data_IF_815471210609
#
_entry.id   IF_815471210609
#
_cell.length_a   1.000
_cell.length_b   1.000
_cell.length_c   1.000
_cell.angle_alpha   90.00
_cell.angle_beta   90.00
_cell.angle_gamma   90.00
#
_symmetry.space_group_name_H-M   'P 1'
#
loop_
_entity.id
_entity.type
_entity.pdbx_description
1 polymer ?
#
# COMPACT_ATOMS: atom_id res chain seq x y z
N UNK A 1 5.05 12.61 -4.78
CA UNK A 1 5.32 12.03 -6.33
C UNK A 1 6.51 12.30 -7.14
N UNK A 2 7.22 11.78 -7.58
CA UNK A 2 8.55 11.96 -8.31
C UNK A 2 8.07 13.53 -8.82
N UNK A 3 7.01 14.57 -9.55
CA UNK A 3 7.07 15.89 -9.83
C UNK A 3 6.70 16.82 -8.73
N UNK A 4 6.80 16.22 -7.35
CA UNK A 4 6.25 17.17 -6.57
C UNK A 4 5.14 17.66 -6.58
N UNK A 5 3.82 17.28 -7.61
CA UNK A 5 2.76 17.46 -7.51
C UNK A 5 2.16 16.74 -6.59
N UNK A 6 2.04 15.85 -5.76
CA UNK A 6 1.37 15.13 -4.85
C UNK A 6 2.43 14.99 -3.57
N UNK A 7 2.12 15.68 -2.39
CA UNK A 7 2.62 15.43 -1.18
C UNK A 7 2.20 14.48 -0.11
N UNK A 8 2.50 13.84 0.57
CA UNK A 8 2.10 12.87 1.64
C UNK A 8 2.78 13.50 2.78
N UNK A 9 1.86 13.43 4.54
CA UNK A 9 2.76 13.37 5.35
C UNK A 9 1.75 12.99 6.38
N UNK A 10 2.27 13.50 7.85
CA UNK A 10 0.83 13.38 8.47
C UNK A 10 0.87 14.50 9.36
N UNK A 11 -0.08 15.05 9.53
CA UNK A 11 -0.74 16.18 10.38
C UNK A 11 -1.33 15.69 12.03
N UNK A 12 -0.83 16.84 12.65
CA UNK A 12 -1.61 16.79 14.19
C UNK A 12 -2.92 17.40 14.21
N UNK A 13 -3.72 16.57 14.58
CA UNK A 13 -5.42 17.02 14.44
C UNK A 13 -5.80 16.52 15.99
N UNK A 14 -6.26 17.89 16.41
CA UNK A 14 -6.76 17.65 17.71
C UNK A 14 -8.15 17.34 17.51
N UNK A 15 -8.76 16.38 17.97
CA UNK A 15 -9.77 16.15 18.37
C UNK A 15 -10.52 16.57 19.73
N UNK A 16 -12.04 16.78 20.05
CA UNK A 16 -12.71 17.17 21.26
C UNK A 16 -12.08 16.28 22.62
N UNK A 17 -11.11 14.91 22.42
CA UNK A 17 -10.22 14.33 23.63
C UNK A 17 -9.19 14.41 23.45
N UNK A 18 -8.37 13.91 22.78
CA UNK A 18 -7.40 14.30 22.37
C UNK A 18 -6.87 15.03 20.69
N UNK A 19 -5.47 14.67 20.91
CA UNK A 19 -4.74 15.16 19.50
C UNK A 19 -4.10 13.65 19.10
N UNK A 20 -4.21 13.39 17.52
CA UNK A 20 -4.48 12.54 17.04
C UNK A 20 -3.49 13.02 15.36
N UNK A 21 -2.83 11.57 15.26
CA UNK A 21 -2.05 11.86 13.82
C UNK A 21 -3.08 11.66 12.91
N UNK A 22 -2.97 12.16 11.64
CA UNK A 22 -3.81 11.64 10.26
C UNK A 22 -2.71 11.68 9.54
N UNK A 23 -2.72 11.08 8.39
CA UNK A 23 -2.30 11.03 7.39
C UNK A 23 -2.81 11.56 5.98
N UNK A 24 -2.39 12.34 5.14
CA UNK A 24 -2.85 13.38 4.37
C UNK A 24 -1.71 13.34 3.31
N UNK A 25 -2.96 13.31 2.19
CA UNK A 25 -2.87 13.55 0.72
C UNK A 25 -2.47 15.32 0.38
N UNK A 26 -1.31 16.11 -0.18
CA UNK A 26 -1.75 17.35 -0.26
C UNK A 26 -1.74 17.35 -1.80
N UNK A 27 -2.70 18.28 -3.01
CA UNK A 27 -2.10 18.52 -3.72
C UNK A 27 -2.45 19.89 -3.88
N UNK A 28 -1.83 21.33 -5.08
CA UNK A 28 -1.94 22.66 -5.61
C UNK A 28 -3.52 22.71 -5.57
N UNK A 29 -4.19 21.50 -6.57
CA UNK A 29 -6.08 21.93 -6.79
C UNK A 29 -6.87 21.59 -5.67
N UNK A 30 -6.53 20.45 -4.62
CA UNK A 30 -7.02 19.98 -3.88
C UNK A 30 -7.24 20.48 -2.31
N UNK A 31 -5.79 21.12 -1.89
CA UNK A 31 -5.56 21.42 -0.63
C UNK A 31 -5.34 20.32 -0.11
N UNK A 32 -5.40 20.16 1.34
CA UNK A 32 -4.95 19.05 1.90
C UNK A 32 -5.89 18.05 1.90
N UNK A 33 -6.07 16.45 1.85
CA UNK A 33 -7.23 15.53 1.77
C UNK A 33 -6.64 14.61 2.97
N UNK A 34 -7.06 14.54 4.46
CA UNK A 34 -7.12 13.75 5.13
C UNK A 34 -7.59 11.50 4.36
N UNK A 35 -6.41 10.90 4.89
CA UNK A 35 -6.73 9.49 4.14
C UNK A 35 -7.62 8.85 4.98
N UNK A 36 -7.74 9.37 5.87
CA UNK A 36 -8.61 7.84 6.96
C UNK A 36 -7.93 7.29 8.30
N UNK A 37 -8.32 6.47 8.36
CA UNK A 37 -7.46 5.22 9.51
C UNK A 37 -7.96 3.87 9.11
N UNK A 38 -7.46 3.11 9.84
CA UNK A 38 -7.95 1.40 9.46
C UNK A 38 -9.46 1.13 10.64
N UNK A 39 -10.03 2.15 11.28
CA UNK A 39 -10.42 2.43 12.01
C UNK A 39 -10.24 2.80 13.34
N UNK A 40 -9.54 2.68 14.20
CA UNK A 40 -8.57 3.09 15.18
C UNK A 40 -8.22 4.59 15.01
N UNK A 41 -7.34 5.07 15.76
CA UNK A 41 -7.24 6.73 16.16
C UNK A 41 -6.27 7.30 15.07
N UNK A 42 -5.25 6.83 14.76
CA UNK A 42 -3.98 7.55 13.96
C UNK A 42 -3.03 6.56 12.44
N UNK A 43 -3.09 7.49 12.45
CA UNK A 43 -1.99 7.07 10.53
C UNK A 43 -1.40 8.12 10.11
N UNK A 44 -0.40 7.57 9.64
CA UNK A 44 1.06 8.03 9.20
C UNK A 44 1.22 7.44 7.82
N UNK A 45 1.46 8.75 6.78
CA UNK A 45 1.92 8.42 5.23
C UNK A 45 3.41 8.88 5.22
N UNK A 46 4.39 7.57 4.95
CA UNK A 46 5.50 7.10 4.33
C UNK A 46 6.22 7.57 3.15
N UNK A 47 5.12 6.88 1.83
CA UNK A 47 5.60 6.62 0.78
C UNK A 47 4.52 7.03 -0.15
N UNK A 48 4.64 7.36 -1.08
CA UNK A 48 4.08 8.03 -2.34
C UNK A 48 4.47 7.23 -3.71
N UNK A 49 4.14 6.86 -4.70
CA UNK A 49 3.73 6.58 -5.65
C UNK A 49 4.56 7.67 -7.00
N UNK A 50 5.19 7.51 -7.68
CA UNK A 50 5.81 8.26 -8.92
C UNK A 50 4.51 9.32 -9.39
N UNK A 51 3.24 8.51 -9.80
CA UNK A 51 2.41 9.06 -10.41
C UNK A 51 1.41 10.06 -9.18
N UNK A 52 1.98 9.78 -7.93
CA UNK A 52 0.88 10.23 -6.54
C UNK A 52 -0.56 9.63 -6.27
N UNK A 53 -0.29 8.31 -7.30
CA UNK A 53 -1.82 7.59 -6.55
C UNK A 53 -1.69 6.27 -5.68
N UNK A 54 -0.96 6.09 -5.71
CA UNK A 54 -0.82 5.21 -3.85
C UNK A 54 -0.03 5.69 -3.40
N UNK A 55 -0.55 5.63 -1.83
CA UNK A 55 -0.18 6.29 -0.41
C UNK A 55 0.54 4.60 0.50
N UNK A 56 1.27 5.06 0.84
CA UNK A 56 1.86 3.80 1.78
C UNK A 56 2.14 4.30 3.62
N UNK A 57 1.78 3.50 4.48
CA UNK A 57 2.63 4.12 5.68
C UNK A 57 1.81 3.02 6.81
N UNK A 58 1.40 3.55 7.90
CA UNK A 58 0.80 2.98 9.14
C UNK A 58 -0.04 3.56 9.23
N UNK A 59 -1.24 2.97 10.33
CA UNK A 59 -2.54 3.36 10.42
C UNK A 59 -3.06 2.29 11.74
N UNK A 60 -3.55 2.76 12.76
CA UNK A 60 -4.05 1.79 13.57
C UNK A 60 -5.44 1.15 12.90
N UNK A 61 -5.53 0.54 13.41
CA UNK A 61 -6.81 -0.51 13.11
C UNK A 61 -7.61 -0.85 14.37
N UNK A 62 -8.95 -0.84 14.07
CA UNK A 62 -10.42 -0.54 15.07
C UNK A 62 -9.80 -1.30 16.66
N UNK A 63 -8.78 -2.13 16.53
CA UNK A 63 -8.42 -2.70 18.05
C UNK A 63 -6.87 -1.97 18.30
N UNK A 64 -6.85 -0.67 17.90
CA UNK A 64 -5.81 -0.29 18.09
C UNK A 64 -4.27 -0.66 18.33
N UNK A 65 -4.42 -1.55 17.12
CA UNK A 65 -3.31 -2.00 16.45
C UNK A 65 -2.55 -1.48 15.13
N UNK A 66 -1.29 -1.52 15.47
CA UNK A 66 -0.35 -0.54 14.47
C UNK A 66 -0.09 -1.46 13.04
N UNK A 67 -0.58 -0.79 11.70
CA UNK A 67 -0.78 -2.27 10.73
C UNK A 67 -0.42 -1.63 8.99
N UNK A 68 0.71 -1.87 8.68
CA UNK A 68 0.98 -1.37 7.20
C UNK A 68 -0.59 -1.74 6.45
N UNK A 69 -0.38 -0.05 5.86
CA UNK A 69 -1.59 0.51 4.49
C UNK A 69 -1.17 0.77 3.29
N UNK A 70 -2.17 0.36 2.55
CA UNK A 70 -2.04 1.21 1.18
C UNK A 70 -3.13 2.19 1.19
N UNK A 71 -3.33 2.92 0.61
CA UNK A 71 -4.36 3.94 0.21
C UNK A 71 -4.00 4.51 -1.23
N UNK A 72 -5.87 4.00 -1.96
CA UNK A 72 -5.91 4.95 -3.35
C UNK A 72 -7.06 5.42 -3.42
N UNK A 73 -6.72 6.59 -4.18
CA UNK A 73 -8.56 7.59 -4.16
C UNK A 73 -9.53 6.60 -4.55
N UNK A 74 -9.71 5.64 -5.21
CA UNK A 74 -10.92 5.23 -5.40
C UNK A 74 -11.11 3.62 -4.26
N UNK A 75 -10.51 3.46 -3.46
CA UNK A 75 -10.41 2.45 -2.70
C UNK A 75 -10.52 2.70 -1.08
N UNK A 76 -9.92 3.82 -1.33
CA UNK A 76 -9.59 4.49 0.28
C UNK A 76 -8.23 3.51 1.08
N UNK A 77 -8.58 3.73 2.61
CA UNK A 77 -7.57 2.88 2.97
C UNK A 77 -7.41 1.35 3.50
N UNK A 78 -6.60 0.52 3.03
CA UNK A 78 -6.60 -0.82 3.19
C UNK A 78 -5.61 -1.13 3.86
N UNK A 79 -6.47 -2.29 4.69
CA UNK A 79 -5.17 -3.25 5.64
C UNK A 79 -4.33 -4.39 5.05
N UNK A 80 -3.33 -3.82 4.55
CA UNK A 80 -2.30 -4.82 3.80
C UNK A 80 -2.25 -6.19 4.71
N UNK A 81 -2.46 -6.42 6.00
CA UNK A 81 -2.47 -7.35 6.58
C UNK A 81 -3.87 -8.77 5.95
N UNK A 82 -5.23 -7.50 6.05
CA UNK A 82 -6.36 -8.69 5.60
C UNK A 82 -6.21 -8.70 4.03
N UNK A 83 -6.05 -7.93 3.15
CA UNK A 83 -5.52 -8.34 1.46
C UNK A 83 -4.46 -9.44 1.29
N UNK A 84 -3.31 -9.30 2.20
CA UNK A 84 -2.02 -9.99 1.83
C UNK A 84 -2.19 -11.46 2.94
N UNK A 85 -3.37 -11.85 3.57
CA UNK A 85 -3.21 -12.70 5.08
C UNK A 85 -2.98 -14.31 4.44
N UNK A 86 -3.19 -14.43 2.98
CA UNK A 86 -2.62 -15.49 2.86
C UNK A 86 -1.10 -15.94 2.45
N UNK A 87 -0.16 -14.68 2.58
CA UNK A 87 1.13 -14.67 2.40
C UNK A 87 1.64 -14.54 3.71
N UNK A 88 1.09 -14.32 5.03
CA UNK A 88 1.59 -14.23 5.91
C UNK A 88 1.22 -15.54 6.76
N UNK A 89 3.05 -16.10 7.49
CA UNK A 89 2.75 -17.04 8.56
C UNK A 89 1.68 -16.58 9.64
N UNK A 90 0.97 -17.76 10.28
CA UNK A 90 -0.15 -17.56 11.29
C UNK A 90 0.57 -17.03 12.45
N UNK A 91 0.41 -15.41 13.24
CA UNK A 91 0.62 -14.81 14.08
C UNK A 91 2.00 -13.80 13.46
N UNK A 92 2.27 -14.03 12.03
CA UNK A 92 2.84 -12.72 11.68
C UNK A 92 1.78 -10.96 11.19
N UNK A 93 2.53 -10.60 11.46
CA UNK A 93 1.71 -9.07 11.01
C UNK A 93 2.57 -7.65 10.34
N UNK A 94 2.37 -6.82 9.23
CA UNK A 94 2.69 -6.41 8.82
C UNK A 94 2.82 -5.12 9.31
N UNK A 95 3.69 -4.59 10.02
CA UNK A 95 3.14 -3.34 11.39
C UNK A 95 3.64 -2.24 10.17
N UNK A 96 4.40 -1.73 9.20
CA UNK A 96 4.91 -0.75 8.67
C UNK A 96 5.14 -0.49 7.22
N UNK A 97 4.84 0.08 6.02
CA UNK A 97 5.00 0.14 4.84
C UNK A 97 5.97 1.44 4.82
N UNK A 98 7.27 1.30 4.75
CA UNK A 98 8.35 2.52 4.74
C UNK A 98 8.23 3.24 3.18
N UNK A 99 7.73 2.29 2.09
CA UNK A 99 8.23 2.62 0.74
C UNK A 99 7.74 1.80 -0.30
N UNK A 100 7.03 2.49 -1.57
CA UNK A 100 6.87 1.74 -2.70
C UNK A 100 7.73 1.95 -4.08
N UNK A 101 7.60 0.81 -4.77
CA UNK A 101 7.87 1.37 -6.18
C UNK A 101 7.22 2.43 -7.15
N UNK A 102 8.02 2.61 -7.98
CA UNK A 102 7.38 4.04 -8.45
C UNK A 102 6.31 4.00 -9.44
N UNK A 103 5.93 2.68 -9.84
CA UNK A 103 4.43 2.32 -10.03
C UNK A 103 4.01 1.36 -9.13
N UNK A 104 3.72 1.44 -7.98
CA UNK A 104 2.97 1.36 -6.27
C UNK A 104 3.01 -0.30 -6.08
N UNK A 105 4.15 -1.27 -7.21
CA UNK A 105 3.23 -2.49 -7.02
C UNK A 105 3.94 -3.06 -6.09
N UNK A 106 5.44 -2.49 -5.64
CA UNK A 106 6.50 -3.20 -4.27
C UNK A 106 6.19 -2.42 -3.27
N UNK A 107 5.83 -3.05 -2.02
CA UNK A 107 5.99 -2.33 -1.27
C UNK A 107 7.25 -2.52 -0.18
N UNK A 108 8.03 -2.03 1.01
CA UNK A 108 9.26 -2.77 1.26
C UNK A 108 8.62 -1.48 3.02
N UNK A 109 9.08 -2.60 4.16
CA UNK A 109 8.28 -2.75 5.52
C UNK A 109 8.79 -3.27 6.01
N UNK A 110 8.40 -3.01 7.45
CA UNK A 110 9.08 -3.95 9.05
C UNK A 110 7.53 -4.90 9.49
N UNK A 111 7.47 -5.73 9.66
CA UNK A 111 6.31 -6.29 10.76
C UNK A 111 6.90 -7.28 11.12
N UNK A 112 6.11 -8.05 12.22
CA UNK A 112 6.39 -9.16 13.25
C UNK A 112 6.46 -10.65 12.07
N UNK A 113 7.52 -10.68 12.72
CA UNK A 113 7.33 -12.81 11.97
C UNK A 113 7.51 -13.65 13.16
N UNK A 114 5.97 -14.30 13.27
CA UNK A 114 5.83 -15.25 14.31
C UNK A 114 7.08 -16.29 14.11
N UNK A 115 7.35 -16.75 12.86
CA UNK A 115 7.64 -17.84 12.56
C UNK A 115 9.51 -18.07 13.58
N UNK A 116 9.83 -16.97 13.34
CA UNK A 116 11.12 -16.33 13.66
C UNK A 116 11.48 -15.46 15.45
N UNK A 117 10.02 -14.99 15.81
CA UNK A 117 9.97 -14.06 16.95
C UNK A 117 10.49 -12.91 16.90
N UNK A 118 10.69 -12.33 15.90
CA UNK A 118 11.07 -10.84 15.58
C UNK A 118 10.71 -10.13 14.60
N UNK A 119 10.94 -8.85 14.73
CA UNK A 119 11.13 -7.56 13.50
C UNK A 119 11.81 -7.96 12.62
N UNK A 120 10.99 -7.56 11.07
CA UNK A 120 12.02 -8.14 10.00
C UNK A 120 11.01 -7.14 8.84
N UNK A 121 12.14 -6.98 8.22
CA UNK A 121 11.88 -6.34 6.92
C UNK A 121 11.16 -7.16 5.51
N UNK A 122 10.41 -6.48 5.18
CA UNK A 122 9.73 -7.51 4.13
C UNK A 122 9.50 -7.00 2.99
N UNK A 123 9.76 -7.22 1.64
CA UNK A 123 9.40 -7.22 0.25
C UNK A 123 8.31 -7.73 -0.18
N UNK A 124 6.84 -6.47 -0.57
CA UNK A 124 5.31 -7.34 -0.90
C UNK A 124 5.54 -7.04 -2.08
N UNK A 125 5.02 -7.88 -3.09
CA UNK A 125 4.05 -7.51 -4.51
C UNK A 125 2.76 -7.86 -4.43
N UNK A 126 2.30 -6.23 -4.51
CA UNK A 126 0.83 -5.96 -4.77
C UNK A 126 0.32 -6.67 -5.76
N UNK A 127 0.79 -7.74 -6.66
CA UNK A 127 0.15 -8.61 -7.63
C UNK A 127 0.22 -10.10 -7.12
N UNK A 128 -1.46 -10.23 -7.04
CA UNK A 128 -1.28 -12.00 -5.77
C UNK A 128 -1.33 -12.72 -7.58
N UNK A 129 -0.43 -13.88 -6.97
CA UNK A 129 0.01 -15.23 -7.85
C UNK A 129 -0.71 -15.66 -8.85
N UNK A 130 -2.19 -15.94 -8.56
CA UNK A 130 -3.12 -15.89 -9.76
C UNK A 130 -3.20 -14.84 -10.84
N UNK A 131 -2.85 -13.67 -11.07
CA UNK A 131 -3.14 -12.86 -11.62
C UNK A 131 -1.39 -12.56 -13.16
N UNK A 132 -0.45 -13.13 -12.13
CA UNK A 132 0.92 -13.27 -13.00
C UNK A 132 0.41 -14.22 -14.44
N UNK A 133 -0.47 -15.02 -13.94
CA UNK A 133 -0.09 -16.27 -14.98
C UNK A 133 -1.58 -15.97 -16.00
N UNK A 134 -2.29 -14.60 -16.49
CA UNK A 134 -3.30 -14.33 -17.10
C UNK A 134 -2.25 -13.43 -17.71
N UNK A 135 -1.56 -12.62 -17.72
CA UNK A 135 -0.72 -11.81 -18.75
C UNK A 135 -0.02 -12.12 -19.61
N UNK A 136 0.28 -13.38 -19.22
CA UNK A 136 1.15 -14.49 -20.66
C UNK A 136 0.39 -14.97 -21.69
N UNK A 137 -1.18 -15.00 -21.56
CA UNK A 137 -1.95 -15.60 -22.86
C UNK A 137 -2.74 -14.74 -23.42
N UNK A 138 -2.53 -13.48 -23.37
CA UNK A 138 -2.65 -12.40 -24.66
C UNK A 138 -1.88 -12.17 -25.55
N UNK A 139 -0.24 -12.18 -25.34
CA UNK A 139 0.84 -12.00 -25.83
C UNK A 139 0.79 -12.80 -27.05
N UNK A 140 0.56 -14.32 -26.71
CA UNK A 140 0.83 -15.31 -28.34
C UNK A 140 -0.35 -16.27 -29.19
N UNK A 141 -1.25 -15.03 -29.02
CA UNK A 141 -2.04 -15.53 -30.18
C UNK A 141 -1.54 -14.94 -31.31
N UNK A 142 -0.57 -13.74 -31.86
CA UNK A 142 -0.80 -13.03 -32.68
C UNK A 142 0.58 -13.36 -33.90
N UNK A 143 0.91 -14.61 -33.39
CA UNK A 143 2.42 -14.86 -33.85
C UNK A 143 2.56 -16.11 -34.68
N UNK A 144 1.52 -16.80 -35.23
CA UNK A 144 0.93 -18.35 -35.95
C UNK A 144 0.41 -18.22 -37.13
N UNK A 145 0.05 -17.22 -38.11
CA UNK A 145 -0.72 -17.14 -39.18
C UNK A 145 0.44 -16.18 -39.91
N UNK A 146 1.65 -16.76 -40.95
CA UNK A 146 2.06 -16.65 -42.40
C UNK A 146 3.29 -18.13 -42.00
N UNK A 147 2.72 -19.26 -43.15
CA UNK A 147 3.51 -19.39 -43.98
C UNK A 147 3.06 -20.57 -44.72
N UNK A 148 2.07 -21.36 -45.86
CA UNK A 148 2.98 -21.87 -46.96
C UNK A 148 1.82 -21.48 -48.01
N UNK A 149 1.60 -20.96 -49.19
CA UNK A 149 1.72 -21.47 -50.20
C UNK A 149 3.21 -21.63 -51.22
N UNK A 150 3.22 -23.00 -51.52
CA UNK A 150 3.62 -22.95 -53.00
C UNK A 150 2.43 -24.27 -53.41
#
# INVERSE_FOLDING_TARGET
SADGAVVVGWAYYVSKHWGQWRAFRWTAAGGMQDLGTLGGDSSLAWGVSADGSVVVGLADNASGQQRAFRWTASGGMEDLNSTYASLLTNGSYLEIAHALSPDGRYIVGQGWNAATGRREAYLLDTVPEPASLLALSVGLAGLLRRRRRR
#
